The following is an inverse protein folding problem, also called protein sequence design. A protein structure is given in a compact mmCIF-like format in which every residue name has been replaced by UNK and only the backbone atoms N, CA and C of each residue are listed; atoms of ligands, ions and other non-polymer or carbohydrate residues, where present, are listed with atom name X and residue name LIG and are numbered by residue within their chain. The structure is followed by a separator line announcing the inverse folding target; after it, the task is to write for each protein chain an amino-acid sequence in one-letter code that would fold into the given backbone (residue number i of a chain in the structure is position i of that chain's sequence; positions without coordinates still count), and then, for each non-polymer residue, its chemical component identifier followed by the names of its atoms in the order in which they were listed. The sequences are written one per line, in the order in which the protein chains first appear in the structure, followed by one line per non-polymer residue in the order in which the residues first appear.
data_IF_012559505161
#
_entry.id   IF_012559505161
#
_cell.length_a   1.000
_cell.length_b   1.000
_cell.length_c   1.000
_cell.angle_alpha   90.00
_cell.angle_beta   90.00
_cell.angle_gamma   90.00
#
_symmetry.space_group_name_H-M   'P 1'
#
loop_
_entity.id
_entity.type
_entity.pdbx_description
1 polymer ?
#
# COMPACT_ATOMS: atom_id res chain seq x y z
N UNK A 1 2.50 7.93 20.65
CA UNK A 1 4.10 8.38 20.81
C UNK A 1 4.89 8.67 19.63
N UNK A 2 5.22 10.01 19.75
CA UNK A 2 6.02 10.65 18.46
C UNK A 2 7.50 9.87 18.41
N UNK A 3 7.45 9.37 17.02
CA UNK A 3 8.68 8.59 16.47
C UNK A 3 9.39 9.95 15.31
N UNK A 4 10.46 9.45 15.62
CA UNK A 4 10.95 10.07 13.85
C UNK A 4 11.38 8.37 13.07
N UNK A 5 10.88 9.03 11.48
CA UNK A 5 10.99 8.02 10.80
C UNK A 5 12.38 8.22 10.00
N UNK A 6 12.63 7.55 9.08
CA UNK A 6 14.15 7.39 8.67
C UNK A 6 14.35 8.66 7.87
N UNK A 7 13.28 9.44 7.34
CA UNK A 7 12.96 10.68 6.27
C UNK A 7 12.86 11.86 6.80
N UNK A 8 13.53 11.83 8.24
CA UNK A 8 13.12 12.87 9.21
C UNK A 8 11.92 13.72 9.18
N UNK A 9 10.90 12.53 9.44
CA UNK A 9 9.21 13.21 9.52
C UNK A 9 8.90 12.62 11.21
N UNK A 10 8.08 14.01 11.59
CA UNK A 10 8.04 13.15 13.07
C UNK A 10 6.36 12.70 12.95
N UNK A 11 6.36 11.21 13.72
CA UNK A 11 4.84 10.76 13.59
C UNK A 11 4.37 10.52 14.61
N UNK A 12 2.98 10.87 14.98
CA UNK A 12 2.09 10.56 16.24
C UNK A 12 1.70 9.21 15.81
N UNK A 13 2.30 8.17 16.33
CA UNK A 13 1.73 6.60 16.30
C UNK A 13 1.27 5.89 17.84
N UNK A 14 -0.27 5.63 17.83
CA UNK A 14 -0.76 4.87 19.07
C UNK A 14 -0.54 3.32 18.13
N UNK A 15 -0.43 2.36 19.44
CA UNK A 15 -0.21 0.78 19.44
C UNK A 15 -1.24 0.18 20.33
N UNK A 16 -1.74 -1.11 19.83
CA UNK A 16 -2.35 -1.97 20.82
C UNK A 16 -1.51 -3.35 20.36
N UNK A 17 -0.95 -4.03 22.15
CA UNK A 17 -0.53 -5.27 22.18
C UNK A 17 -1.34 -6.13 22.69
N UNK A 18 -1.59 -7.22 22.25
CA UNK A 18 -2.13 -7.95 23.66
C UNK A 18 -1.18 -9.50 23.59
N UNK A 19 -0.77 -10.02 24.95
CA UNK A 19 0.12 -10.52 25.03
C UNK A 19 -0.54 -11.65 26.18
N UNK A 20 -0.22 -13.15 26.45
CA UNK A 20 -0.21 -13.87 27.40
C UNK A 20 1.07 -14.55 28.30
N UNK A 21 0.87 -14.67 29.30
CA UNK A 21 1.72 -15.12 29.94
C UNK A 21 2.11 -16.78 29.81
N UNK A 22 3.01 -16.82 29.38
CA UNK A 22 3.48 -18.83 29.13
C UNK A 22 4.07 -19.06 29.87
N UNK A 23 5.03 -18.43 30.75
CA UNK A 23 6.02 -19.13 32.13
C UNK A 23 5.23 -18.56 33.08
N UNK A 24 4.09 -18.49 34.36
CA UNK A 24 3.91 -17.58 35.13
C UNK A 24 5.53 -17.60 36.20
N UNK A 25 6.25 -18.35 36.10
CA UNK A 25 7.00 -18.20 36.96
C UNK A 25 8.19 -17.26 36.79
N UNK A 26 8.63 -17.39 35.09
CA UNK A 26 9.56 -16.49 34.75
C UNK A 26 8.68 -14.94 34.84
N UNK A 27 7.69 -14.59 34.73
CA UNK A 27 6.70 -13.83 34.69
C UNK A 27 7.03 -12.38 35.94
N UNK A 28 6.62 -13.57 37.59
CA UNK A 28 6.59 -13.36 38.98
C UNK A 28 7.64 -13.24 39.31
N UNK A 29 9.24 -13.59 38.86
CA UNK A 29 10.27 -13.81 39.30
C UNK A 29 11.36 -13.04 38.36
N UNK A 30 11.37 -13.13 36.92
CA UNK A 30 12.32 -12.41 36.08
C UNK A 30 12.46 -10.73 36.43
N UNK A 31 11.05 -10.11 36.75
CA UNK A 31 11.25 -8.95 37.23
C UNK A 31 11.89 -8.50 38.41
N UNK A 32 13.03 -7.75 38.77
CA UNK A 32 13.54 -7.87 39.36
C UNK A 32 12.90 -6.85 40.46
N UNK A 33 13.16 -7.11 42.03
CA UNK A 33 12.86 -6.33 42.96
C UNK A 33 11.51 -5.63 43.76
N UNK A 34 10.51 -5.11 42.00
CA UNK A 34 10.08 -3.94 42.81
C UNK A 34 8.34 -4.37 42.19
N UNK A 35 7.60 -5.37 42.21
CA UNK A 35 6.64 -6.54 41.74
C UNK A 35 5.59 -6.09 43.01
N UNK A 36 6.18 -6.61 44.06
CA UNK A 36 5.11 -6.42 45.26
C UNK A 36 4.84 -4.86 46.16
N UNK A 37 5.14 -3.82 45.76
CA UNK A 37 5.06 -2.81 45.60
C UNK A 37 3.90 -1.90 44.80
N UNK A 38 3.73 -2.42 43.80
CA UNK A 38 3.15 -1.77 42.47
C UNK A 38 1.76 -2.55 42.18
N UNK A 39 1.04 -3.94 43.29
CA UNK A 39 0.17 -4.06 42.80
C UNK A 39 -0.29 -4.85 41.76
N UNK A 40 1.04 -5.37 40.27
CA UNK A 40 0.87 -6.54 39.50
C UNK A 40 0.47 -5.36 37.99
N UNK A 41 0.69 -4.07 38.19
CA UNK A 41 0.95 -3.71 36.71
C UNK A 41 1.99 -3.19 36.08
N UNK A 42 3.62 -3.58 37.32
CA UNK A 42 4.55 -3.25 36.30
C UNK A 42 4.62 -4.38 34.87
N UNK A 43 4.62 -5.48 34.82
CA UNK A 43 4.20 -6.01 34.16
C UNK A 43 3.64 -5.72 32.79
N UNK A 44 2.75 -4.62 32.19
CA UNK A 44 2.34 -4.02 31.46
C UNK A 44 2.93 -2.73 31.07
N UNK A 45 3.51 -1.90 32.30
CA UNK A 45 4.60 -1.02 31.99
C UNK A 45 5.68 -1.40 31.21
N UNK A 46 6.66 -2.39 31.62
CA UNK A 46 7.44 -3.19 30.82
C UNK A 46 7.37 -3.29 29.49
N UNK A 47 5.98 -4.26 29.22
CA UNK A 47 5.90 -4.62 28.04
C UNK A 47 5.59 -3.24 26.81
N UNK A 48 4.82 -2.00 27.97
CA UNK A 48 4.26 -0.99 26.64
C UNK A 48 5.56 -0.58 26.55
N UNK A 49 6.80 -0.23 27.59
CA UNK A 49 8.35 0.43 26.96
C UNK A 49 9.04 -0.31 26.36
N UNK A 50 8.76 -1.74 26.52
CA UNK A 50 9.16 -2.44 25.25
C UNK A 50 9.14 -2.46 23.57
N UNK A 51 7.46 -2.33 23.80
CA UNK A 51 6.84 -2.04 22.78
C UNK A 51 7.15 -0.29 21.90
N UNK A 52 6.94 0.17 23.01
CA UNK A 52 7.24 1.51 22.47
C UNK A 52 9.16 1.85 21.82
N UNK A 53 9.86 1.11 22.28
CA UNK A 53 11.26 0.66 22.05
C UNK A 53 11.36 -0.08 20.78
N UNK A 54 10.49 -1.02 20.11
CA UNK A 54 10.29 -1.67 19.29
C UNK A 54 9.48 -0.95 18.00
N UNK A 55 8.39 -0.14 18.68
CA UNK A 55 8.39 0.64 17.52
C UNK A 55 9.16 1.66 17.06
N UNK A 56 9.82 2.46 17.94
CA UNK A 56 10.46 3.43 17.19
C UNK A 56 11.50 2.55 16.51
N UNK A 57 12.25 1.72 16.86
CA UNK A 57 13.43 1.33 16.07
C UNK A 57 12.52 0.72 14.13
N UNK A 58 11.29 0.72 14.27
CA UNK A 58 10.92 -0.23 13.53
C UNK A 58 10.75 0.97 12.53
N UNK A 59 9.71 1.78 12.78
CA UNK A 59 9.30 3.30 12.39
C UNK A 59 10.71 4.28 12.00
N UNK A 60 11.98 3.85 12.53
CA UNK A 60 13.11 4.69 12.67
C UNK A 60 13.91 4.24 11.30
N UNK A 61 13.43 2.98 10.97
CA UNK A 61 14.56 2.50 10.14
C UNK A 61 13.33 2.24 9.02
N UNK A 62 12.09 3.05 8.79
CA UNK A 62 11.49 3.12 7.78
C UNK A 62 11.16 4.42 6.97
N UNK A 63 10.78 4.60 6.21
CA UNK A 63 9.80 6.37 5.92
C UNK A 63 8.77 6.18 6.04
N UNK A 64 8.14 7.54 6.35
CA UNK A 64 6.71 7.64 6.15
C UNK A 64 5.26 7.21 5.70
N UNK A 65 5.80 7.11 4.03
CA UNK A 65 4.89 6.33 3.38
C UNK A 65 4.78 4.94 3.77
N UNK A 66 5.88 4.62 3.62
CA UNK A 66 5.51 2.92 4.22
C UNK A 66 5.23 3.15 5.86
N UNK A 67 4.95 4.00 6.66
CA UNK A 67 4.65 3.76 7.72
C UNK A 67 3.13 4.34 7.48
N UNK A 68 2.75 4.85 6.95
CA UNK A 68 1.56 4.65 6.68
C UNK A 68 0.35 3.94 6.22
N UNK A 69 0.93 3.83 4.50
CA UNK A 69 0.56 2.48 3.80
C UNK A 69 1.24 1.04 3.83
N UNK A 70 1.53 1.15 4.63
CA UNK A 70 2.18 -0.49 4.41
C UNK A 70 2.17 -0.77 6.22
N UNK A 71 1.06 -0.47 6.96
CA UNK A 71 0.78 -0.72 8.22
C UNK A 71 1.09 -1.77 9.00
N UNK A 72 0.60 -3.14 8.22
CA UNK A 72 0.73 -4.29 8.29
C UNK A 72 1.87 -5.14 8.21
N UNK A 73 2.73 -4.98 7.05
CA UNK A 73 3.97 -5.09 7.43
C UNK A 73 4.73 -4.57 8.85
N UNK A 74 4.97 -3.49 9.02
CA UNK A 74 5.39 -3.05 10.20
C UNK A 74 4.67 -3.43 11.46
N UNK A 75 3.25 -3.78 11.54
CA UNK A 75 2.78 -4.52 12.88
C UNK A 75 3.93 -5.86 12.84
N UNK A 76 3.99 -6.74 11.86
CA UNK A 76 4.30 -8.04 12.43
C UNK A 76 6.01 -7.60 12.84
N UNK A 77 6.53 -6.70 11.52
CA UNK A 77 8.11 -6.46 12.31
C UNK A 77 8.21 -5.94 14.02
N UNK A 78 7.48 -5.06 13.76
CA UNK A 78 7.31 -4.58 15.13
C UNK A 78 7.04 -5.81 16.49
N UNK A 79 6.18 -6.43 16.11
CA UNK A 79 6.13 -7.88 16.65
C UNK A 79 6.86 -8.90 17.32
N UNK A 80 7.70 -8.91 16.38
CA UNK A 80 9.02 -9.89 16.21
C UNK A 80 10.10 -8.85 17.00
N UNK A 81 9.80 -8.05 16.87
CA UNK A 81 10.90 -6.83 17.80
C UNK A 81 10.71 -7.15 19.00
N UNK A 82 9.06 -6.43 19.39
CA UNK A 82 9.26 -7.01 21.00
C UNK A 82 9.25 -8.64 21.20
N UNK A 83 8.37 -8.72 20.75
CA UNK A 83 9.13 -10.74 21.66
C UNK A 83 10.61 -11.18 21.79
N UNK A 84 11.27 -10.93 20.52
CA UNK A 84 12.41 -10.57 20.97
C UNK A 84 13.14 -10.25 22.32
N UNK A 85 12.83 -8.91 22.55
CA UNK A 85 13.43 -8.27 24.00
C UNK A 85 12.52 -7.97 24.87
N UNK A 86 11.73 -8.95 24.83
CA UNK A 86 10.58 -9.36 25.69
C UNK A 86 11.35 -11.01 25.97
N UNK A 87 11.84 -11.80 25.08
CA UNK A 87 12.62 -13.04 25.44
C UNK A 87 13.52 -12.98 25.84
N UNK A 88 14.32 -11.48 25.42
CA UNK A 88 15.99 -11.27 26.04
C UNK A 88 15.95 -10.82 27.34
N UNK A 89 14.85 -10.57 27.86
CA UNK A 89 14.62 -10.00 29.34
C UNK A 89 14.09 -11.58 30.25
N UNK A 90 13.71 -12.26 29.45
CA UNK A 90 13.21 -13.84 30.37
C UNK A 90 11.79 -13.07 31.03
N UNK A 91 10.99 -12.53 30.35
CA UNK A 91 9.85 -11.87 31.28
C UNK A 91 8.64 -13.16 30.90
N UNK A 92 9.04 -14.27 30.28
CA UNK A 92 8.01 -14.90 30.35
C UNK A 92 6.88 -14.91 29.22
N UNK A 93 6.70 -13.76 28.93
CA UNK A 93 5.26 -13.10 28.31
C UNK A 93 5.76 -13.51 26.57
N UNK A 94 4.35 -14.12 26.06
CA UNK A 94 3.78 -14.38 24.68
C UNK A 94 3.42 -13.03 24.04
N UNK A 95 3.80 -12.29 22.94
CA UNK A 95 2.89 -11.34 22.76
C UNK A 95 2.19 -12.04 21.42
N UNK A 96 0.51 -12.09 21.62
CA UNK A 96 -0.60 -12.71 20.54
C UNK A 96 -0.58 -11.76 19.40
N UNK A 97 -0.74 -10.72 19.44
CA UNK A 97 -1.29 -9.74 18.58
C UNK A 97 -0.90 -8.48 18.78
N UNK A 98 -0.12 -7.56 18.21
CA UNK A 98 0.07 -5.97 17.93
C UNK A 98 -0.36 -5.60 16.54
N UNK A 99 -0.78 -4.60 17.14
CA UNK A 99 -1.94 -3.53 16.00
C UNK A 99 -1.49 -2.43 16.28
N UNK A 100 -1.00 -1.76 14.75
CA UNK A 100 -0.98 -0.43 14.84
C UNK A 100 -2.12 0.68 14.07
N UNK A 101 -3.29 0.87 14.82
CA UNK A 101 -4.21 1.29 14.21
C UNK A 101 -4.43 2.35 13.53
N UNK A 102 -3.34 3.76 13.84
CA UNK A 102 -3.39 4.94 13.43
C UNK A 102 -2.10 5.30 13.63
N UNK A 103 -1.26 5.90 12.25
CA UNK A 103 -0.06 6.77 12.39
C UNK A 103 -1.13 8.14 12.15
N UNK A 104 -0.75 9.21 12.68
CA UNK A 104 -1.42 10.73 12.23
C UNK A 104 -0.51 11.53 12.57
N UNK A 105 -0.33 12.59 11.50
CA UNK A 105 0.42 13.49 11.54
C UNK A 105 0.23 13.98 12.60
N UNK A 106 1.07 15.15 12.91
CA UNK A 106 0.82 15.92 14.26
C UNK A 106 -0.13 17.61 13.93
N UNK A 107 -1.34 17.51 14.02
CA UNK A 107 -2.12 18.32 14.13
C UNK A 107 -1.66 19.90 12.94
N UNK A 108 -0.58 20.30 13.35
CA UNK A 108 0.03 21.50 13.43
C UNK A 108 0.66 21.59 11.67
N UNK A 109 0.32 20.30 11.09
CA UNK A 109 1.38 19.81 9.78
C UNK A 109 0.25 19.01 8.89
N UNK A 110 -0.67 18.46 9.56
CA UNK A 110 -1.55 17.60 9.41
C UNK A 110 -2.15 17.91 8.01
N UNK A 111 -2.89 19.39 7.74
CA UNK A 111 -3.53 20.08 6.16
C UNK A 111 -2.57 19.87 5.17
N UNK A 112 -1.51 20.61 5.60
CA UNK A 112 -0.19 20.26 4.66
C UNK A 112 0.05 19.19 3.82
N UNK A 113 0.14 17.83 4.76
CA UNK A 113 0.60 16.41 4.39
C UNK A 113 -1.07 15.91 3.50
N UNK A 114 -2.07 16.48 4.33
CA UNK A 114 -3.10 16.57 2.85
C UNK A 114 -3.02 16.71 2.43
N UNK A 115 -2.93 18.12 2.05
CA UNK A 115 -2.91 18.47 0.46
C UNK A 115 -2.09 17.60 -0.39
N UNK A 116 -0.79 17.78 0.53
CA UNK A 116 0.38 16.63 -0.66
C UNK A 116 0.01 15.03 -1.01
N UNK A 117 -0.88 14.95 -0.43
CA UNK A 117 -1.27 13.24 -0.59
C UNK A 117 -2.41 13.30 -1.54
N UNK A 118 -3.41 14.38 -1.36
CA UNK A 118 -4.21 14.69 -2.62
C UNK A 118 -3.77 15.05 -3.86
N UNK A 119 -3.33 16.27 -3.89
CA UNK A 119 -1.88 16.64 -4.75
C UNK A 119 -1.16 14.95 -5.96
N UNK A 120 -0.95 13.85 -5.03
CA UNK A 120 -0.36 12.50 -5.44
C UNK A 120 -1.54 11.67 -5.88
N UNK A 121 -2.92 11.59 -5.30
CA UNK A 121 -3.40 10.96 -5.96
C UNK A 121 -4.55 11.33 -6.97
N UNK A 122 -4.58 12.96 -7.19
CA UNK A 122 -5.25 13.63 -8.54
C UNK A 122 -3.68 13.87 -9.73
N UNK A 123 -3.09 13.38 -9.72
CA UNK A 123 -1.81 13.47 -10.49
C UNK A 123 -2.12 11.67 -11.15
N UNK A 124 -2.25 10.98 -10.41
CA UNK A 124 -2.39 9.32 -10.60
C UNK A 124 -4.02 9.44 -11.57
N UNK A 125 -4.65 9.82 -10.97
CA UNK A 125 -5.77 10.16 -11.42
C UNK A 125 -6.07 10.37 -13.34
N UNK A 126 -5.47 11.85 -13.17
CA UNK A 126 -5.18 12.54 -14.31
C UNK A 126 -4.15 10.94 -15.82
N UNK A 127 -3.18 10.73 -14.76
CA UNK A 127 -2.45 9.79 -15.61
C UNK A 127 -3.36 8.58 -16.21
N UNK A 128 -3.84 7.85 -14.88
CA UNK A 128 -5.02 7.01 -15.47
C UNK A 128 -5.92 7.09 -16.90
N UNK A 129 -6.64 8.41 -16.27
CA UNK A 129 -7.71 9.03 -17.01
C UNK A 129 -7.56 8.89 -18.82
N UNK A 130 -5.87 9.53 -18.43
CA UNK A 130 -5.31 9.99 -19.94
C UNK A 130 -4.68 8.40 -20.45
N UNK A 131 -4.45 7.80 -19.85
CA UNK A 131 -4.20 6.63 -20.58
C UNK A 131 -5.42 5.30 -21.07
N UNK A 132 -6.56 5.79 -20.36
CA UNK A 132 -7.77 5.43 -20.55
C UNK A 132 -8.30 6.09 -21.80
N UNK A 133 -8.79 7.01 -21.91
CA UNK A 133 -8.68 7.84 -23.07
C UNK A 133 -7.58 7.23 -24.27
N UNK A 134 -6.18 7.02 -24.16
CA UNK A 134 -5.17 7.17 -24.97
C UNK A 134 -5.76 5.72 -25.75
N UNK A 135 -6.06 4.33 -25.02
CA UNK A 135 -6.47 3.29 -24.88
C UNK A 135 -7.62 3.53 -26.15
N UNK A 136 -8.52 4.22 -25.66
CA UNK A 136 -10.11 4.33 -26.46
C UNK A 136 -9.75 4.95 -28.25
N UNK A 137 -9.13 5.67 -27.86
CA UNK A 137 -9.21 6.87 -29.11
C UNK A 137 -8.37 6.09 -30.01
N UNK A 138 -7.19 6.00 -29.80
CA UNK A 138 -6.15 4.79 -31.12
C UNK A 138 -6.54 3.89 -31.32
N UNK A 139 -7.23 2.66 -30.66
CA UNK A 139 -7.80 1.37 -31.73
C UNK A 139 -8.94 2.43 -32.18
N UNK A 140 -9.90 3.10 -32.07
CA UNK A 140 -11.38 3.81 -32.50
C UNK A 140 -10.62 4.35 -33.99
N UNK A 141 -9.70 5.03 -33.71
CA UNK A 141 -8.90 5.68 -35.29
C UNK A 141 -8.66 4.59 -36.09
N UNK A 142 -8.00 4.03 -35.94
CA UNK A 142 -7.58 3.01 -36.12
C UNK A 142 -8.41 1.79 -37.12
N UNK A 143 -9.51 1.41 -36.40
CA UNK A 143 -10.48 1.03 -36.68
C UNK A 143 -11.25 1.45 -37.90
N UNK A 144 -11.63 2.98 -37.72
CA UNK A 144 -12.06 3.99 -38.72
C UNK A 144 -11.33 3.89 -40.16
N UNK A 145 -9.73 3.88 -39.53
CA UNK A 145 -9.04 3.84 -41.07
C UNK A 145 -9.26 2.71 -41.61
N UNK A 146 -9.45 1.57 -41.33
CA UNK A 146 -9.84 0.15 -41.77
C UNK A 146 -10.34 0.07 -42.35
N UNK A 147 -11.40 0.42 -41.68
CA UNK A 147 -12.79 0.45 -42.46
C UNK A 147 -12.67 1.41 -43.84
N UNK A 148 -12.21 2.55 -43.64
CA UNK A 148 -12.71 3.29 -44.63
C UNK A 148 -11.44 2.92 -45.91
N UNK A 149 -10.43 2.04 -45.71
CA UNK A 149 -9.46 1.54 -46.94
C UNK A 149 -10.26 0.20 -46.78
N UNK A 150 -10.86 -0.95 -46.36
CA UNK A 150 -11.64 -1.57 -47.14
C UNK A 150 -12.91 -1.11 -48.10
N UNK A 151 -13.68 -0.11 -47.10
CA UNK A 151 -14.72 0.18 -48.19
C UNK A 151 -13.68 0.53 -49.60
N UNK A 152 -13.15 1.05 -49.82
CA UNK A 152 -12.86 1.92 -50.96
C UNK A 152 -11.84 0.47 -51.47
N UNK A 153 -11.38 -0.56 -50.97
CA UNK A 153 -10.81 -1.66 -51.91
C UNK A 153 -11.90 -2.55 -52.52
N UNK A 154 -12.72 -2.59 -51.65
CA UNK A 154 -14.29 -2.71 -52.22
C UNK A 154 -14.66 -2.28 -53.18
N UNK A 155 -14.91 -0.87 -53.39
CA UNK A 155 -15.38 -0.26 -54.06
C UNK A 155 -14.70 -0.79 -55.53
N UNK A 156 -13.24 -0.08 -55.38
CA UNK A 156 -12.33 -0.85 -56.73
C UNK A 156 -12.32 -1.94 -57.75
N UNK A 157 -12.44 -2.91 -56.45
CA UNK A 157 -12.84 -4.16 -56.95
C UNK A 157 -14.23 -4.28 -57.43
N UNK A 158 -15.41 -4.43 -56.83
CA UNK A 158 -16.15 -4.39 -57.10
C UNK A 158 -16.66 -3.37 -58.93
N UNK A 159 -15.91 -1.99 -59.15
CA UNK A 159 -16.43 -1.57 -60.07
C UNK A 159 -15.30 -2.15 -61.30
N UNK A 160 -13.92 -2.56 -61.01
CA UNK A 160 -13.36 -3.19 -61.97
C UNK A 160 -14.04 -4.87 -62.50
N UNK A 161 -14.38 -5.59 -61.43
CA UNK A 161 -15.21 -6.71 -61.97
C UNK A 161 -16.64 -6.16 -62.95
N UNK A 162 -17.47 -4.99 -62.53
CA UNK A 162 -18.42 -4.71 -63.36
C UNK A 162 -17.98 -4.40 -64.44
N UNK A 163 -16.69 -3.61 -65.15
CA UNK A 163 -16.16 -3.56 -66.31
C UNK A 163 -15.90 -4.33 -66.93
N UNK A 164 -15.38 -5.40 -66.24
CA UNK A 164 -14.60 -6.83 -66.47
C UNK A 164 -15.85 -7.66 -67.63
N UNK A 165 -17.32 -7.74 -66.54
CA UNK A 165 -18.24 -8.13 -66.83
C UNK A 165 -18.95 -7.68 -68.27
N UNK A 166 -18.87 -6.40 -68.27
CA UNK A 166 -19.55 -5.60 -69.45
C UNK A 166 -18.70 -5.91 -70.61
N UNK A 167 -17.12 -6.37 -70.48
CA UNK A 167 -16.43 -5.95 -71.65
C UNK A 167 -16.33 -7.13 -72.17
N UNK A 168 -16.79 -8.45 -71.52
CA UNK A 168 -17.32 -9.82 -71.54
C UNK A 168 -18.04 -9.74 -72.60
N UNK A 169 -19.79 -9.72 -71.85
CA UNK A 169 -20.97 -9.22 -72.56
C UNK A 169 -20.81 -9.00 -74.69
N UNK A 170 -20.15 -7.91 -74.51
CA UNK A 170 -19.69 -6.94 -75.46
C UNK A 170 -19.23 -7.90 -76.11
N UNK A 171 -18.13 -8.85 -76.17
CA UNK A 171 -17.23 -9.65 -77.11
C UNK A 171 -18.09 -10.98 -76.90
N UNK A 172 -18.83 -11.64 -76.38
CA UNK A 172 -19.86 -12.05 -76.66
C UNK A 172 -20.96 -12.27 -77.55
N UNK A 173 -21.37 -10.91 -77.85
CA UNK A 173 -22.34 -10.03 -78.40
C UNK A 173 -22.01 -9.92 -80.03
N UNK A 174 -20.81 -9.73 -80.11
CA UNK A 174 -19.81 -9.40 -81.48
C UNK A 174 -19.16 -10.34 -81.85
#
# INVERSE_FOLDING_TARGET
VNVLTNDENIVDIKFNAQYTISDPRLYLFGFRDDVAAAGGQQGSETVRQAAESAVREVVGNNTMDTTLFEREQLSVLAKDHLQKSLDMYQTGIKVTQFNLPNARFPDEVSDAFNEAINAGQQRDTIINTAMAYASKIVPEARGSASRIKAEADGYLKASVAKATGDASRFRQLA
#
